data_IF_013898260873
#
_entry.id   IF_013898260873
#
_cell.length_a   1.000
_cell.length_b   1.000
_cell.length_c   1.000
_cell.angle_alpha   90.00
_cell.angle_beta   90.00
_cell.angle_gamma   90.00
#
_symmetry.space_group_name_H-M   'P 1'
#
loop_
_entity.id
_entity.type
_entity.pdbx_description
1 polymer ?
#
# COMPACT_ATOMS: atom_id res chain seq x y z
N UNK A 1 42.94 -36.25 24.91
CA UNK A 1 42.33 -35.62 23.27
C UNK A 1 41.14 -35.55 23.48
N UNK A 2 39.93 -35.46 24.22
CA UNK A 2 38.50 -35.09 23.51
C UNK A 2 38.63 -34.05 24.44
N UNK A 3 38.88 -33.38 25.08
CA UNK A 3 39.05 -31.70 25.89
C UNK A 3 39.14 -30.85 24.18
N UNK A 4 40.27 -30.93 23.87
CA UNK A 4 40.95 -30.07 23.15
C UNK A 4 40.11 -30.05 21.61
N UNK A 5 39.62 -31.40 20.87
CA UNK A 5 38.16 -31.07 20.27
C UNK A 5 37.42 -30.20 20.49
N UNK A 6 36.62 -30.35 21.78
CA UNK A 6 35.86 -29.13 22.25
C UNK A 6 36.04 -27.50 22.28
N UNK A 7 37.65 -27.67 22.45
CA UNK A 7 37.85 -26.46 22.58
C UNK A 7 38.12 -25.56 21.30
N UNK A 8 38.77 -26.11 20.43
CA UNK A 8 38.42 -25.68 19.02
C UNK A 8 37.41 -25.71 18.43
N UNK A 9 36.07 -26.22 18.86
CA UNK A 9 34.87 -26.73 18.55
C UNK A 9 34.30 -25.64 18.74
N UNK A 10 33.96 -24.96 20.01
CA UNK A 10 33.28 -24.06 20.20
C UNK A 10 33.94 -22.54 19.64
N UNK A 11 35.25 -22.09 19.33
CA UNK A 11 35.27 -20.38 18.68
C UNK A 11 35.26 -20.96 17.52
N UNK A 12 35.31 -22.13 16.75
CA UNK A 12 35.06 -22.23 15.22
C UNK A 12 33.43 -22.45 15.06
N UNK A 13 32.50 -22.69 16.07
CA UNK A 13 31.61 -22.41 15.70
C UNK A 13 30.69 -20.77 15.90
N UNK A 14 31.20 -20.37 17.03
CA UNK A 14 31.38 -19.03 17.06
C UNK A 14 31.91 -18.12 16.12
N UNK A 15 32.71 -18.39 15.45
CA UNK A 15 33.00 -17.91 14.39
C UNK A 15 32.14 -18.09 13.06
N UNK A 16 31.34 -18.99 13.02
CA UNK A 16 30.77 -19.73 11.94
C UNK A 16 29.15 -18.71 12.26
N UNK A 17 29.11 -18.14 13.53
CA UNK A 17 27.93 -17.78 13.47
C UNK A 17 27.98 -16.43 13.50
N UNK A 18 28.84 -15.90 13.71
CA UNK A 18 29.30 -14.20 13.61
C UNK A 18 29.52 -13.73 11.87
N UNK A 19 29.81 -15.06 11.31
CA UNK A 19 30.06 -14.97 9.77
C UNK A 19 28.43 -15.22 8.96
N UNK A 20 27.58 -15.32 10.08
CA UNK A 20 26.69 -15.31 9.49
C UNK A 20 25.44 -14.60 9.74
N UNK A 21 25.31 -13.98 10.59
CA UNK A 21 25.11 -12.80 11.32
C UNK A 21 25.21 -11.26 10.67
N UNK A 22 24.21 -11.03 9.82
CA UNK A 22 23.61 -9.58 9.58
C UNK A 22 23.22 -8.30 9.87
N UNK A 23 23.60 -7.40 9.89
CA UNK A 23 22.68 -5.90 10.31
C UNK A 23 21.51 -6.27 9.88
N UNK A 24 20.69 -6.39 10.46
CA UNK A 24 18.40 -5.88 9.64
C UNK A 24 18.20 -4.90 10.42
N UNK A 25 17.44 -3.85 9.98
CA UNK A 25 16.48 -2.63 10.59
C UNK A 25 15.37 -3.22 10.01
N UNK A 26 14.80 -2.58 11.37
CA UNK A 26 13.47 -1.75 11.07
C UNK A 26 12.86 -0.79 11.84
N UNK A 27 11.95 -0.39 10.77
CA UNK A 27 11.58 0.86 10.39
C UNK A 27 10.15 1.92 11.40
N UNK A 28 10.48 2.55 11.90
CA UNK A 28 8.98 3.56 11.71
C UNK A 28 9.10 4.86 11.12
N UNK A 29 8.18 5.12 10.98
CA UNK A 29 8.01 6.33 9.98
C UNK A 29 6.60 7.42 10.80
N UNK A 30 7.33 8.53 11.33
CA UNK A 30 6.15 8.97 12.27
C UNK A 30 5.80 8.15 13.05
N UNK A 31 6.76 7.57 14.19
CA UNK A 31 6.58 6.63 14.79
C UNK A 31 5.44 5.54 14.71
N UNK A 32 5.01 5.89 13.40
CA UNK A 32 4.40 4.39 13.26
C UNK A 32 4.78 2.57 12.56
N UNK A 33 5.04 2.03 13.13
CA UNK A 33 5.67 0.65 12.76
C UNK A 33 5.82 0.56 11.43
N UNK A 34 7.19 0.51 10.39
CA UNK A 34 6.77 -0.59 8.89
C UNK A 34 6.79 -1.74 8.75
N UNK A 35 6.00 -2.44 8.11
CA UNK A 35 6.38 -4.47 8.70
C UNK A 35 7.60 -4.78 7.41
N UNK A 36 8.55 -5.68 8.01
CA UNK A 36 9.14 -5.42 7.44
C UNK A 36 10.49 -5.72 7.84
N UNK A 37 11.74 -6.14 7.23
CA UNK A 37 13.20 -5.89 7.55
C UNK A 37 14.31 -5.54 6.68
N UNK A 38 14.99 -4.21 6.98
CA UNK A 38 15.44 -4.11 6.13
C UNK A 38 17.44 -3.85 6.02
N UNK A 39 18.02 -3.69 4.37
CA UNK A 39 19.48 -3.67 5.13
C UNK A 39 19.53 -2.62 5.44
N UNK A 40 20.24 -1.50 6.23
CA UNK A 40 20.97 0.14 5.87
C UNK A 40 20.64 0.48 4.70
N UNK A 41 21.23 -0.06 4.03
CA UNK A 41 21.79 0.46 2.77
C UNK A 41 20.20 0.29 1.41
N UNK A 42 18.99 -0.61 1.75
CA UNK A 42 18.02 -0.42 1.82
C UNK A 42 16.83 0.78 2.05
N UNK A 43 17.37 1.15 3.32
CA UNK A 43 16.65 2.29 4.30
C UNK A 43 17.31 3.87 3.27
N UNK A 44 18.31 3.46 3.39
CA UNK A 44 18.68 5.47 2.35
C UNK A 44 18.35 5.16 0.81
N UNK A 45 18.73 3.83 0.07
CA UNK A 45 17.95 4.43 -1.18
C UNK A 45 16.18 4.21 -1.04
N UNK A 46 15.56 3.92 -0.20
CA UNK A 46 13.92 3.77 0.11
C UNK A 46 13.73 5.53 0.45
N UNK A 47 14.60 6.12 1.11
CA UNK A 47 14.49 7.32 1.81
C UNK A 47 14.68 8.16 0.26
N UNK A 48 15.95 8.59 -0.56
CA UNK A 48 15.83 9.08 -1.37
C UNK A 48 15.34 8.87 -2.32
N UNK A 49 14.76 7.93 -3.06
CA UNK A 49 13.12 7.56 -3.96
C UNK A 49 12.03 8.63 -3.39
N UNK A 50 11.56 7.97 -2.19
CA UNK A 50 10.53 8.47 -1.28
C UNK A 50 10.97 10.55 -1.49
N UNK A 51 11.61 10.96 -1.54
CA UNK A 51 12.15 12.42 -1.29
C UNK A 51 11.92 12.91 -2.23
N UNK A 52 12.60 12.34 -3.78
CA UNK A 52 12.77 12.57 -4.81
C UNK A 52 11.35 12.11 -5.40
N UNK A 53 10.29 11.53 -5.23
CA UNK A 53 8.87 11.38 -5.57
C UNK A 53 8.18 12.62 -4.95
N UNK A 54 8.24 12.96 -3.73
CA UNK A 54 7.84 13.67 -2.65
C UNK A 54 7.98 14.90 -3.60
N UNK A 55 9.02 15.65 -3.74
CA UNK A 55 9.30 16.81 -4.63
C UNK A 55 8.31 17.18 -5.97
N UNK A 56 8.39 15.93 -6.35
CA UNK A 56 7.58 16.25 -8.04
C UNK A 56 6.03 16.34 -6.97
N UNK A 57 5.82 15.52 -6.74
CA UNK A 57 4.72 15.39 -6.24
C UNK A 57 3.85 16.71 -5.39
N UNK A 58 4.71 16.58 -4.00
CA UNK A 58 4.60 18.18 -3.39
C UNK A 58 4.84 19.59 -4.48
N UNK A 59 5.41 19.86 -5.13
CA UNK A 59 5.40 20.57 -6.36
C UNK A 59 6.00 22.14 -5.65
N UNK A 60 6.87 21.97 -4.62
CA UNK A 60 7.42 22.59 -3.97
C UNK A 60 8.43 22.02 -2.63
N UNK A 61 9.59 22.68 -1.68
CA UNK A 61 10.34 21.76 -0.96
C UNK A 61 9.63 20.93 -0.30
N UNK A 62 9.58 19.74 -0.10
CA UNK A 62 9.55 18.79 0.53
C UNK A 62 10.56 18.41 1.62
N UNK A 63 10.35 17.68 2.90
CA UNK A 63 11.15 17.26 3.92
C UNK A 63 10.65 15.58 3.84
N UNK A 64 11.79 14.82 4.37
CA UNK A 64 11.57 13.39 4.84
C UNK A 64 10.77 13.49 6.08
N UNK A 65 9.96 12.65 6.66
CA UNK A 65 9.27 12.83 7.58
C UNK A 65 10.44 11.95 8.90
N UNK A 66 9.64 12.09 10.11
CA UNK A 66 10.67 11.22 11.11
C UNK A 66 10.81 9.93 10.88
N UNK A 67 12.45 9.42 10.79
CA UNK A 67 12.02 8.01 10.13
C UNK A 67 13.28 7.35 11.03
N UNK A 68 12.71 6.63 12.27
CA UNK A 68 13.54 5.95 13.55
C UNK A 68 13.88 4.52 12.93
N UNK A 69 15.12 4.09 13.35
CA UNK A 69 15.51 3.13 12.98
C UNK A 69 16.55 2.43 13.97
N UNK A 70 15.74 1.19 14.09
CA UNK A 70 16.19 -0.24 15.03
C UNK A 70 16.72 -1.06 14.54
N UNK A 71 18.70 -1.38 14.98
CA UNK A 71 19.24 -2.47 14.61
C UNK A 71 19.54 -3.20 15.32
N UNK A 72 19.66 -4.60 14.40
CA UNK A 72 19.70 -5.65 15.39
C UNK A 72 20.81 -6.70 13.97
N UNK A 73 21.19 -8.10 14.81
CA UNK A 73 21.87 -8.82 14.08
C UNK A 73 21.20 -10.12 13.93
N UNK A 74 20.72 -10.59 12.53
CA UNK A 74 19.87 -11.65 12.49
C UNK A 74 20.79 -12.57 11.36
N UNK A 75 20.64 -14.22 11.78
CA UNK A 75 21.16 -14.71 10.84
C UNK A 75 20.30 -15.44 9.57
N UNK A 76 18.86 -14.51 9.66
CA UNK A 76 18.04 -14.56 8.20
C UNK A 76 18.51 -13.08 7.60
N UNK A 77 18.47 -12.95 6.29
CA UNK A 77 18.62 -11.72 5.89
C UNK A 77 17.63 -11.18 5.79
N UNK A 78 17.51 -9.95 5.69
CA UNK A 78 16.42 -8.86 5.34
C UNK A 78 15.08 -9.09 4.06
N UNK A 79 14.00 -8.96 4.51
CA UNK A 79 13.00 -9.61 4.19
C UNK A 79 11.68 -8.64 3.37
N UNK A 80 11.96 -7.30 3.66
CA UNK A 80 10.87 -6.41 3.51
C UNK A 80 11.36 -5.94 2.46
N UNK A 81 9.90 -5.16 1.37
CA UNK A 81 10.22 -5.09 0.21
C UNK A 81 10.70 -3.44 0.44
N UNK A 82 11.52 -3.00 -0.62
CA UNK A 82 12.41 -1.41 -0.50
C UNK A 82 11.14 -0.66 -1.39
N UNK A 83 10.04 -1.22 -2.24
CA UNK A 83 9.20 -0.32 -2.77
C UNK A 83 7.99 0.06 -1.82
N UNK A 84 7.85 -1.00 -0.99
CA UNK A 84 6.93 -1.02 -0.10
C UNK A 84 7.30 -0.20 1.15
N UNK A 85 8.40 0.05 1.48
CA UNK A 85 8.98 0.99 2.45
C UNK A 85 9.05 2.68 2.02
N UNK A 86 9.33 2.52 0.26
CA UNK A 86 9.40 4.21 -0.01
C UNK A 86 8.06 4.33 -0.19
N UNK A 87 7.29 3.79 -0.36
CA UNK A 87 5.72 3.82 -0.58
C UNK A 87 5.41 4.50 1.09
N UNK A 88 5.74 3.71 2.14
CA UNK A 88 5.47 4.31 3.39
C UNK A 88 5.90 5.45 3.85
N UNK A 89 7.06 5.89 3.44
CA UNK A 89 7.86 6.84 3.53
C UNK A 89 7.38 8.09 3.06
N UNK A 90 7.23 8.05 1.43
CA UNK A 90 6.30 9.14 0.55
C UNK A 90 4.97 9.53 0.77
N UNK A 91 4.24 8.37 1.64
CA UNK A 91 2.71 8.64 2.26
C UNK A 91 2.98 9.71 3.69
N UNK A 92 4.13 9.34 4.34
CA UNK A 92 4.29 10.35 5.16
C UNK A 92 4.89 11.64 4.62
N UNK A 93 5.17 12.12 3.68
CA UNK A 93 6.35 13.52 3.75
C UNK A 93 4.87 14.76 3.13
N UNK A 94 5.31 15.52 4.10
CA UNK A 94 4.40 16.98 4.08
C UNK A 94 3.94 17.33 2.26
N UNK A 95 2.82 17.45 2.45
CA UNK A 95 2.37 17.77 1.04
C UNK A 95 2.18 16.64 0.46
N UNK A 96 2.62 15.68 -0.08
CA UNK A 96 2.07 14.35 -0.12
C UNK A 96 0.87 13.64 0.46
N UNK A 97 0.04 12.99 -0.44
CA UNK A 97 -1.39 12.28 0.00
C UNK A 97 -1.28 10.75 -0.51
N UNK A 98 -1.91 10.17 0.50
CA UNK A 98 -2.26 8.58 0.07
C UNK A 98 -4.08 8.34 -0.38
N UNK A 99 -3.72 7.92 -1.70
CA UNK A 99 -5.21 7.88 -2.66
C UNK A 99 -5.12 6.63 -3.28
N UNK A 100 -6.23 6.49 -3.98
CA UNK A 100 -6.83 5.83 -4.61
C UNK A 100 -7.51 6.13 -6.16
N UNK A 101 -6.66 5.77 -6.90
CA UNK A 101 -7.20 6.23 -8.56
C UNK A 101 -7.93 5.56 -9.03
N UNK A 102 -9.38 5.90 -9.14
CA UNK A 102 -10.60 5.21 -9.82
C UNK A 102 -10.78 5.54 -10.90
N UNK A 103 -10.78 4.21 -12.06
CA UNK A 103 -10.93 4.64 -13.43
C UNK A 103 -12.08 3.16 -13.73
N UNK A 104 -13.15 3.80 -14.92
CA UNK A 104 -14.28 3.32 -15.62
C UNK A 104 -14.20 2.77 -17.18
N UNK A 105 -13.90 1.70 -17.45
CA UNK A 105 -13.33 1.42 -18.60
C UNK A 105 -12.56 2.05 -19.22
N UNK A 106 -11.29 1.84 -18.33
CA UNK A 106 -9.96 2.54 -18.42
C UNK A 106 -10.07 4.18 -18.66
N UNK A 107 -11.49 5.19 -18.18
CA UNK A 107 -11.38 6.45 -18.19
C UNK A 107 -11.58 6.82 -16.70
N UNK A 108 -9.97 7.79 -16.59
CA UNK A 108 -10.25 8.34 -15.25
C UNK A 108 -11.61 9.09 -14.49
N UNK A 109 -11.35 8.74 -13.10
CA UNK A 109 -12.73 9.66 -12.85
C UNK A 109 -12.02 10.71 -11.87
N UNK A 110 -11.08 10.04 -10.98
CA UNK A 110 -10.72 11.13 -9.97
C UNK A 110 -10.05 9.87 -8.61
N UNK A 111 -9.69 10.77 -7.73
CA UNK A 111 -8.96 10.32 -6.65
C UNK A 111 -9.47 9.80 -5.42
N UNK A 112 -9.50 8.93 -5.03
CA UNK A 112 -10.36 8.44 -3.44
C UNK A 112 -9.82 8.94 -2.52
N UNK A 113 -9.57 9.15 -0.91
CA UNK A 113 -8.89 9.03 -0.26
C UNK A 113 -9.09 7.95 1.08
N UNK A 114 -10.44 7.55 1.13
CA UNK A 114 -10.21 6.22 1.81
C UNK A 114 -11.36 5.27 0.84
N UNK A 115 -10.68 3.87 0.21
CA UNK A 115 -11.25 2.76 -0.18
C UNK A 115 -12.59 2.01 0.07
N UNK A 116 -12.44 2.19 1.85
CA UNK A 116 -14.09 1.67 1.81
C UNK A 116 -15.10 2.57 1.95
N UNK A 117 -14.59 4.01 2.36
CA UNK A 117 -15.76 4.22 2.01
C UNK A 117 -16.78 4.47 0.55
N UNK A 118 -15.57 4.41 -0.55
CA UNK A 118 -15.71 4.38 -1.92
C UNK A 118 -16.31 2.73 -2.27
N UNK A 119 -16.13 1.92 -1.48
CA UNK A 119 -16.87 0.66 -1.33
C UNK A 119 -18.24 1.03 -1.05
N UNK A 120 -18.81 1.18 0.22
CA UNK A 120 -19.38 1.58 0.81
C UNK A 120 -20.55 2.28 -0.22
N UNK A 121 -20.31 3.81 -0.85
CA UNK A 121 -20.65 4.06 -1.53
C UNK A 121 -21.38 3.52 -2.63
N UNK A 122 -20.38 2.34 -3.40
CA UNK A 122 -20.82 1.63 -4.35
C UNK A 122 -21.76 0.60 -4.23
N UNK A 123 -21.70 -0.03 -2.72
CA UNK A 123 -22.78 -1.27 -2.52
C UNK A 123 -24.21 -0.28 -2.26
N UNK A 124 -24.30 1.05 -1.67
CA UNK A 124 -25.42 1.66 -1.39
C UNK A 124 -25.99 2.12 -2.73
N UNK A 125 -25.07 2.33 -3.98
CA UNK A 125 -25.78 2.31 -5.12
C UNK A 125 -26.11 1.50 -5.92
N UNK A 126 -25.66 0.23 -5.35
CA UNK A 126 -26.39 -1.25 -6.31
C UNK A 126 -27.36 -1.61 -5.51
N UNK A 127 -27.53 -1.34 -4.14
CA UNK A 127 -28.77 -1.84 -3.36
C UNK A 127 -29.94 -1.26 -3.50
N UNK A 128 -29.55 0.30 -3.82
CA UNK A 128 -30.97 1.09 -4.39
C UNK A 128 -31.63 0.87 -5.51
N UNK A 129 -30.79 0.28 -6.76
CA UNK A 129 -31.13 -0.02 -7.81
C UNK A 129 -32.13 -1.29 -7.83
N UNK A 130 -31.41 -2.56 -7.09
CA UNK A 130 -32.08 -3.54 -7.86
C UNK A 130 -33.07 -4.50 -6.50
N UNK A 131 -34.27 -5.21 -7.18
CA UNK A 131 -35.48 -5.55 -6.18
C UNK A 131 -34.59 -6.76 -5.52
N UNK A 132 -35.57 -6.59 -4.37
CA UNK A 132 -35.27 -7.16 -3.39
C UNK A 132 -35.09 -8.94 -3.59
N UNK A 133 -35.46 -9.39 -4.84
CA UNK A 133 -35.09 -11.09 -5.17
C UNK A 133 -34.38 -11.05 -6.03
N UNK A 134 -33.39 -9.99 -6.61
CA UNK A 134 -31.78 -10.30 -7.18
C UNK A 134 -31.07 -11.20 -5.92
N UNK A 135 -29.94 -12.08 -6.59
CA UNK A 135 -29.60 -12.97 -6.32
C UNK A 135 -27.64 -12.27 -5.99
N UNK A 136 -27.62 -11.59 -6.92
CA UNK A 136 -26.54 -10.89 -7.67
C UNK A 136 -26.79 -9.66 -8.08
N UNK A 137 -25.77 -8.92 -7.75
CA UNK A 137 -25.54 -8.05 -8.33
C UNK A 137 -24.18 -7.11 -8.44
N UNK A 138 -23.93 -6.14 -9.33
CA UNK A 138 -22.93 -5.67 -10.22
C UNK A 138 -22.64 -4.72 -10.95
N UNK A 139 -21.71 -3.82 -11.46
CA UNK A 139 -21.13 -2.98 -12.21
C UNK A 139 -21.11 -3.66 -13.27
N UNK A 140 -21.93 -3.37 -14.70
CA UNK A 140 -21.53 -3.37 -16.23
C UNK A 140 -21.02 -2.63 -16.73
N UNK A 141 -19.63 -2.72 -16.18
CA UNK A 141 -18.03 -1.90 -16.54
C UNK A 141 -16.98 -1.99 -15.79
N UNK A 142 -15.70 -2.65 -16.35
CA UNK A 142 -14.80 -2.25 -15.82
C UNK A 142 -14.18 -1.67 -14.80
N UNK A 143 -13.93 -1.82 -13.41
CA UNK A 143 -13.51 -0.82 -12.43
C UNK A 143 -12.10 -0.86 -12.51
N UNK A 144 -11.50 -0.02 -12.47
CA UNK A 144 -10.20 -0.11 -12.21
C UNK A 144 -9.84 0.48 -10.53
N UNK A 145 -9.50 0.36 -9.67
CA UNK A 145 -8.92 1.44 -8.01
C UNK A 145 -7.58 1.02 -8.12
N UNK A 146 -6.32 1.98 -8.16
CA UNK A 146 -4.96 1.74 -8.18
C UNK A 146 -4.40 2.27 -6.98
N UNK A 147 -3.75 2.04 -6.49
CA UNK A 147 -2.85 3.11 -4.99
C UNK A 147 -2.02 4.15 -5.95
N UNK A 148 -1.87 5.11 -4.73
CA UNK A 148 -1.25 6.67 -5.34
C UNK A 148 -1.03 7.88 -4.46
N UNK A 149 0.02 8.62 -4.72
CA UNK A 149 0.56 9.33 -3.82
C UNK A 149 -0.10 10.74 -5.18
N UNK A 150 -0.64 11.56 -4.51
CA UNK A 150 -1.46 12.48 -5.06
C UNK A 150 -0.74 14.11 -3.86
N UNK A 151 -0.92 14.96 -4.64
CA UNK A 151 -0.45 16.25 -3.56
C UNK A 151 -1.67 15.84 -2.91
N UNK A 152 -1.65 17.05 -1.44
CA UNK A 152 -2.65 17.06 -0.63
C UNK A 152 -3.56 17.80 -0.71
N UNK A 153 -5.15 17.62 -0.65
CA UNK A 153 -5.93 18.29 -1.37
C UNK A 153 -6.25 17.81 -2.73
N UNK A 154 -5.71 17.30 -3.70
CA UNK A 154 -6.22 17.06 -5.06
C UNK A 154 -7.35 15.74 -4.71
N UNK A 155 -7.82 15.20 -3.59
CA UNK A 155 -8.90 14.21 -3.72
C UNK A 155 -10.33 14.65 -3.97
N UNK A 156 -10.65 13.76 -4.90
CA UNK A 156 -12.43 14.26 -5.06
C UNK A 156 -12.95 13.44 -4.25
N UNK A 157 -14.04 14.74 -4.18
CA UNK A 157 -14.82 14.39 -3.37
C UNK A 157 -16.20 13.05 -3.48
N UNK A 158 -16.19 12.28 -2.55
CA UNK A 158 -17.31 11.08 -2.76
C UNK A 158 -18.34 10.50 -3.39
N UNK A 159 -19.01 12.02 -3.14
CA UNK A 159 -20.11 11.62 -3.69
C UNK A 159 -20.38 12.02 -5.15
N UNK A 160 -19.28 13.05 -5.68
CA UNK A 160 -18.89 12.92 -7.00
C UNK A 160 -18.21 12.07 -7.72
N UNK A 161 -17.33 11.60 -7.22
CA UNK A 161 -17.23 10.04 -7.80
C UNK A 161 -18.12 9.17 -7.93
N UNK A 162 -19.10 8.92 -6.97
CA UNK A 162 -20.38 8.26 -6.96
C UNK A 162 -21.22 9.10 -8.07
N UNK A 163 -21.37 10.01 -7.84
CA UNK A 163 -22.23 10.69 -9.08
C UNK A 163 -22.01 9.78 -10.31
N UNK A 164 -20.22 10.09 -10.51
CA UNK A 164 -19.95 9.98 -12.19
C UNK A 164 -19.72 8.79 -12.38
N UNK A 165 -19.37 7.80 -11.41
CA UNK A 165 -19.47 6.02 -11.42
C UNK A 165 -21.16 5.59 -11.85
N UNK A 166 -22.18 6.16 -11.48
CA UNK A 166 -23.55 6.03 -11.59
C UNK A 166 -23.75 6.55 -13.84
N UNK A 167 -22.96 7.58 -13.92
CA UNK A 167 -23.39 8.26 -15.20
C UNK A 167 -22.56 6.86 -16.56
N UNK A 168 -21.46 6.12 -15.78
CA UNK A 168 -20.66 5.51 -16.94
C UNK A 168 -21.04 3.98 -16.72
N UNK A 169 -21.20 3.70 -15.44
CA UNK A 169 -21.54 2.11 -15.37
C UNK A 169 -22.92 2.19 -14.89
N UNK A 170 -23.43 0.98 -15.41
CA UNK A 170 -24.47 0.63 -15.53
C UNK A 170 -24.51 -0.56 -14.29
N UNK A 171 -25.66 -0.66 -13.17
CA UNK A 171 -25.95 -1.87 -12.44
C UNK A 171 -26.69 -2.63 -13.58
N UNK A 172 -26.37 -3.99 -13.29
CA UNK A 172 -26.67 -5.61 -13.50
C UNK A 172 -27.26 -6.28 -12.11
N UNK A 173 -28.32 -7.01 -12.25
CA UNK A 173 -28.19 -7.82 -11.46
C UNK A 173 -28.65 -9.26 -11.95
N UNK A 174 -28.86 -10.34 -11.29
CA UNK A 174 -29.72 -11.80 -11.75
C UNK A 174 -30.24 -11.82 -10.73
N UNK A 175 -31.44 -11.87 -11.54
CA UNK A 175 -32.77 -12.57 -10.71
C UNK A 175 -32.58 -14.49 -10.41
N UNK A 176 -33.95 -14.92 -9.56
CA UNK A 176 -33.32 -16.44 -9.35
C UNK A 176 -33.72 -17.79 -10.33
N UNK A 177 -34.53 -17.16 -11.86
CA UNK A 177 -34.49 -17.53 -12.66
C UNK A 177 -33.02 -17.51 -13.70
N UNK A 178 -32.08 -17.23 -13.48
CA UNK A 178 -30.25 -16.94 -13.75
C UNK A 178 -30.95 -16.02 -15.00
N UNK A 179 -32.02 -14.87 -15.17
CA UNK A 179 -31.96 -13.94 -15.75
C UNK A 179 -30.88 -12.39 -15.55
N UNK A 180 -29.74 -12.51 -16.15
CA UNK A 180 -29.49 -10.40 -15.86
C UNK A 180 -30.17 -9.74 -16.37
N UNK A 181 -30.59 -8.82 -15.79
CA UNK A 181 -31.22 -7.53 -15.77
C UNK A 181 -30.18 -6.37 -15.95
N UNK A 182 -30.68 -5.29 -16.48
CA UNK A 182 -30.21 -4.06 -16.23
C UNK A 182 -30.72 -3.12 -15.32
N UNK A 183 -30.86 -2.40 -14.45
CA UNK A 183 -31.63 -1.29 -13.60
C UNK A 183 -31.44 0.04 -14.58
#
# INVERSE_FOLDING_TARGET
MRKWKLLLFIPALLLVAAANLRPVCTVRVDGVPVEGSWSPGSIERAGRLALGMAEEIARGGTALPDIEVSRSLSIFPASGDENELAEAILCSCEGVQRAWALSVDGCFLGWAEDISALSETMETVIGMQIPVSAIRAGFDADISIEPAAIPSGWQTDVDTLSRQLHELARVFYITPDGAVRCA
#
